data_IF_120542230272
#
_entry.id   IF_120542230272
#
_cell.length_a   1.000
_cell.length_b   1.000
_cell.length_c   1.000
_cell.angle_alpha   90.00
_cell.angle_beta   90.00
_cell.angle_gamma   90.00
#
_symmetry.space_group_name_H-M   'P 1'
#
loop_
_entity.id
_entity.type
_entity.pdbx_description
1 polymer ?
#
# COMPACT_ATOMS: atom_id res chain seq x y z
N UNK A 1 -19.23 11.34 -13.89
CA UNK A 1 -19.78 12.28 -12.84
C UNK A 1 -20.70 11.31 -12.06
N UNK A 2 -21.97 10.90 -12.53
CA UNK A 2 -23.19 10.43 -11.47
C UNK A 2 -23.16 9.18 -11.29
N UNK A 3 -22.14 7.96 -12.20
CA UNK A 3 -22.47 7.34 -11.98
C UNK A 3 -20.94 6.50 -10.74
N UNK A 4 -19.63 7.59 -10.53
CA UNK A 4 -19.21 7.55 -9.83
C UNK A 4 -19.68 8.17 -7.78
N UNK A 5 -20.19 9.31 -7.96
CA UNK A 5 -20.97 9.52 -6.90
C UNK A 5 -22.03 8.61 -6.71
N UNK A 6 -23.10 7.85 -7.24
CA UNK A 6 -23.61 6.89 -7.06
C UNK A 6 -23.22 5.36 -6.59
N UNK A 7 -21.64 5.34 -6.82
CA UNK A 7 -20.88 4.11 -6.24
C UNK A 7 -20.40 4.94 -5.07
N UNK A 8 -19.72 5.79 -5.13
CA UNK A 8 -19.35 6.30 -3.35
C UNK A 8 -20.71 5.78 -2.26
N UNK A 9 -21.74 6.64 -2.74
CA UNK A 9 -22.87 6.37 -1.82
C UNK A 9 -23.51 5.20 -1.99
N UNK A 10 -23.64 4.21 -2.99
CA UNK A 10 -23.88 2.74 -2.14
C UNK A 10 -23.00 1.70 -1.75
N UNK A 11 -22.05 2.66 -1.85
CA UNK A 11 -20.98 1.73 -1.05
C UNK A 11 -19.99 2.41 0.25
N UNK A 12 -21.01 3.16 0.84
CA UNK A 12 -20.80 4.28 2.06
C UNK A 12 -19.44 4.52 1.88
N UNK A 13 -18.91 5.17 0.93
CA UNK A 13 -17.39 5.50 1.30
C UNK A 13 -17.33 7.31 1.84
N UNK A 14 -16.77 7.63 2.66
CA UNK A 14 -16.12 8.51 3.08
C UNK A 14 -15.47 9.49 2.73
N UNK A 15 -15.92 10.40 3.46
CA UNK A 15 -15.08 11.48 2.81
C UNK A 15 -13.91 11.87 3.48
N UNK A 16 -12.30 12.22 3.44
CA UNK A 16 -11.72 12.35 2.35
C UNK A 16 -11.44 11.21 1.60
N UNK A 17 -11.46 11.22 0.35
CA UNK A 17 -11.03 9.82 -0.44
C UNK A 17 -9.98 9.53 -0.93
N UNK A 18 -9.12 8.82 -1.00
CA UNK A 18 -8.19 8.50 -1.77
C UNK A 18 -8.48 7.83 -3.14
N UNK A 19 -8.08 8.66 -4.33
CA UNK A 19 -8.02 7.74 -5.50
C UNK A 19 -6.73 7.16 -6.16
N UNK A 20 -7.00 5.91 -6.53
CA UNK A 20 -5.61 5.00 -6.79
C UNK A 20 -5.79 4.58 -8.46
N UNK A 21 -4.40 4.75 -9.09
CA UNK A 21 -5.29 3.78 -10.14
C UNK A 21 -5.54 2.78 -10.20
N UNK A 22 -6.08 2.00 -11.22
CA UNK A 22 -6.50 0.90 -11.33
C UNK A 22 -5.25 -0.19 -11.26
N UNK A 23 -4.49 -0.17 -11.90
CA UNK A 23 -3.12 -0.85 -12.35
C UNK A 23 -2.09 -0.15 -11.50
N UNK A 24 -1.71 -1.19 -10.53
CA UNK A 24 -1.35 -1.76 -9.39
C UNK A 24 0.62 -1.56 -9.86
N UNK A 25 1.15 -2.25 -11.31
CA UNK A 25 2.25 -2.23 -11.07
C UNK A 25 2.12 -3.25 -12.60
N UNK A 26 3.17 -2.71 -13.58
CA UNK A 26 3.30 -3.20 -14.68
C UNK A 26 2.31 -3.53 -16.19
N UNK A 27 2.48 -3.31 -17.21
CA UNK A 27 1.10 -3.09 -18.55
C UNK A 27 1.12 -4.64 -18.36
N UNK A 28 -0.45 -4.77 -18.67
CA UNK A 28 -1.55 -5.44 -19.06
C UNK A 28 -0.79 -5.37 -20.47
N UNK A 29 -0.43 -7.21 -20.85
CA UNK A 29 -0.51 -7.28 -22.60
C UNK A 29 0.99 -7.22 -22.74
N UNK A 30 1.69 -8.71 -23.71
CA UNK A 30 3.15 -8.71 -24.56
C UNK A 30 3.17 -7.78 -25.43
N UNK A 31 4.31 -6.74 -25.45
CA UNK A 31 5.02 -6.42 -26.26
C UNK A 31 6.28 -5.79 -25.67
N UNK A 32 7.02 -6.43 -26.59
CA UNK A 32 8.51 -6.03 -25.94
C UNK A 32 9.28 -4.76 -26.83
N UNK A 33 8.87 -3.94 -25.67
CA UNK A 33 10.14 -2.77 -26.05
C UNK A 33 10.64 -1.88 -24.72
N UNK A 34 11.65 -1.69 -24.29
CA UNK A 34 12.92 -1.09 -23.77
C UNK A 34 12.04 -0.24 -22.73
N UNK A 35 12.94 -0.31 -21.65
CA UNK A 35 13.37 0.23 -20.46
C UNK A 35 12.93 2.18 -20.37
N UNK A 36 13.19 2.47 -21.53
CA UNK A 36 12.46 4.18 -21.02
C UNK A 36 10.89 4.65 -21.37
N UNK A 37 10.20 3.43 -21.41
CA UNK A 37 8.62 4.17 -21.05
C UNK A 37 8.43 3.44 -19.68
N UNK A 38 9.24 2.19 -19.09
CA UNK A 38 8.39 2.15 -17.58
C UNK A 38 8.66 3.12 -16.99
N UNK A 39 10.07 4.00 -17.15
CA UNK A 39 9.77 5.32 -15.77
C UNK A 39 8.51 6.09 -16.00
N UNK A 40 8.33 6.88 -17.19
CA UNK A 40 7.01 7.89 -17.38
C UNK A 40 6.09 6.70 -17.12
N UNK A 41 5.39 5.93 -17.49
CA UNK A 41 4.60 5.22 -17.24
C UNK A 41 4.35 4.73 -15.28
N UNK A 42 6.00 4.64 -14.70
CA UNK A 42 6.25 4.37 -13.18
C UNK A 42 5.55 5.27 -12.46
N UNK A 43 6.00 6.91 -13.10
CA UNK A 43 5.36 7.81 -12.49
C UNK A 43 3.78 7.98 -12.86
N UNK A 44 3.26 7.78 -13.82
CA UNK A 44 1.90 8.10 -13.99
C UNK A 44 0.66 7.33 -13.44
N UNK A 45 1.33 6.19 -13.17
CA UNK A 45 0.46 4.90 -11.99
C UNK A 45 1.03 5.61 -10.51
N UNK A 46 1.50 6.11 -10.76
CA UNK A 46 1.43 6.57 -8.77
C UNK A 46 1.16 8.08 -8.31
N UNK A 47 0.76 8.59 -9.81
CA UNK A 47 -0.22 9.69 -8.93
C UNK A 47 -1.62 9.30 -8.41
N UNK A 48 -1.57 9.76 -6.92
CA UNK A 48 -2.73 9.56 -6.57
C UNK A 48 -3.62 11.36 -5.96
N UNK A 49 -4.78 11.13 -5.62
CA UNK A 49 -5.34 12.32 -5.32
C UNK A 49 -6.41 12.06 -4.24
N UNK A 50 -6.45 12.83 -3.08
CA UNK A 50 -7.26 12.95 -1.97
C UNK A 50 -8.05 14.08 -2.27
N UNK A 51 -9.18 13.69 -2.18
CA UNK A 51 -10.62 14.35 -2.21
C UNK A 51 -11.18 14.20 -1.54
N UNK A 52 -11.77 15.86 -0.98
CA UNK A 52 -12.61 16.34 -0.09
C UNK A 52 -14.02 16.44 0.14
N UNK A 53 -14.54 16.60 -0.99
CA UNK A 53 -15.77 16.21 -1.42
C UNK A 53 -16.71 16.04 -2.47
N UNK A 54 -18.10 15.91 -2.93
CA UNK A 54 -18.51 15.55 -4.17
C UNK A 54 -17.63 16.50 -5.45
N UNK A 55 -17.79 17.76 -4.97
CA UNK A 55 -17.15 18.46 -6.25
C UNK A 55 -16.17 17.79 -6.78
N UNK A 56 -15.53 17.28 -5.51
CA UNK A 56 -13.69 16.79 -6.53
C UNK A 56 -13.78 15.54 -6.81
N UNK A 57 -15.00 14.84 -6.90
CA UNK A 57 -14.70 13.79 -8.01
C UNK A 57 -14.68 13.70 -9.27
N UNK A 58 -14.71 14.86 -9.78
CA UNK A 58 -14.79 15.59 -11.09
C UNK A 58 -13.26 15.72 -11.28
N UNK A 59 -12.25 15.01 -10.57
CA UNK A 59 -10.99 15.15 -10.49
C UNK A 59 -10.55 13.11 -10.66
N UNK A 60 -11.37 13.01 -10.30
CA UNK A 60 -11.13 11.09 -10.96
C UNK A 60 -10.87 10.58 -12.08
N UNK A 61 -10.18 9.80 -12.42
CA UNK A 61 -9.93 9.16 -14.03
C UNK A 61 -10.39 7.72 -13.73
N UNK A 62 -11.28 7.33 -14.54
CA UNK A 62 -11.55 5.68 -14.08
C UNK A 62 -10.86 5.49 -15.53
N UNK A 63 -10.29 4.12 -15.70
CA UNK A 63 -10.22 3.08 -14.24
C UNK A 63 -9.66 3.49 -13.16
N UNK A 64 -10.09 3.82 -12.08
CA UNK A 64 -9.36 3.97 -10.78
C UNK A 64 -10.48 3.03 -9.42
N UNK A 65 -9.32 3.62 -8.62
CA UNK A 65 -10.05 2.52 -6.82
C UNK A 65 -10.36 4.10 -6.24
N UNK A 66 -11.16 4.05 -5.31
CA UNK A 66 -11.60 4.80 -4.76
C UNK A 66 -11.84 4.41 -3.18
N UNK A 67 -10.79 4.83 -2.06
CA UNK A 67 -10.93 4.54 -1.18
C UNK A 67 -11.00 5.38 0.56
N UNK A 68 -11.71 5.50 1.44
CA UNK A 68 -11.89 6.07 2.00
C UNK A 68 -10.53 6.59 3.24
N UNK A 69 -9.77 7.66 3.09
CA UNK A 69 -8.83 7.94 3.93
C UNK A 69 -8.87 7.79 5.49
N UNK A 70 -7.61 6.64 5.68
CA UNK A 70 -7.96 6.73 7.34
C UNK A 70 -6.82 7.08 7.86
N UNK A 71 -7.31 8.26 9.12
CA UNK A 71 -6.30 8.89 9.55
C UNK A 71 -5.39 7.86 10.78
N UNK A 72 -3.86 8.09 10.60
CA UNK A 72 -3.40 6.79 10.78
C UNK A 72 -1.98 7.83 11.28
N UNK A 73 -1.87 8.66 12.01
CA UNK A 73 -0.51 9.31 12.86
C UNK A 73 0.34 10.05 11.37
N UNK A 74 0.38 9.62 10.19
CA UNK A 74 1.81 10.09 9.09
C UNK A 74 2.58 9.05 9.17
N UNK A 75 2.28 7.71 10.26
CA UNK A 75 3.30 6.47 10.17
C UNK A 75 2.83 5.99 9.38
N UNK A 76 3.63 5.20 8.15
CA UNK A 76 3.36 3.62 7.54
C UNK A 76 4.68 2.67 7.86
N UNK A 77 4.02 1.65 7.86
CA UNK A 77 4.41 0.43 8.46
C UNK A 77 4.95 -0.33 7.20
N UNK A 78 5.98 -0.30 6.32
CA UNK A 78 6.25 -1.40 5.57
C UNK A 78 6.80 -2.64 5.31
N UNK A 79 6.24 -3.76 5.92
CA UNK A 79 6.05 -5.06 6.00
C UNK A 79 6.31 -5.81 4.86
N UNK A 80 8.23 -6.52 5.10
CA UNK A 80 8.67 -6.57 3.70
C UNK A 80 8.43 -8.60 3.99
N UNK A 81 7.78 -9.46 3.74
CA UNK A 81 7.97 -10.67 3.63
C UNK A 81 9.23 -11.46 2.65
N UNK A 82 9.99 -12.16 3.37
CA UNK A 82 10.98 -13.20 2.58
C UNK A 82 10.62 -14.85 3.14
N UNK A 83 10.01 -15.23 2.60
CA UNK A 83 9.79 -16.97 3.05
C UNK A 83 8.70 -17.16 4.43
N UNK A 84 9.33 -17.40 5.14
CA UNK A 84 8.83 -17.50 6.70
C UNK A 84 8.81 -16.31 7.57
N UNK A 85 10.30 -15.22 7.07
CA UNK A 85 10.70 -14.11 7.61
C UNK A 85 9.93 -12.85 7.29
N UNK A 86 9.68 -12.05 8.01
CA UNK A 86 9.46 -10.62 8.19
C UNK A 86 9.96 -9.53 8.43
N UNK A 87 9.95 -8.17 7.88
CA UNK A 87 10.73 -7.60 8.94
C UNK A 87 10.13 -6.20 8.16
N UNK A 88 9.68 -4.91 9.46
CA UNK A 88 8.62 -3.83 9.19
C UNK A 88 9.72 -2.54 9.38
N UNK A 89 9.49 -1.65 8.31
CA UNK A 89 10.13 -0.28 8.17
C UNK A 89 9.00 1.04 8.19
N UNK A 90 9.22 1.63 9.19
CA UNK A 90 8.23 2.89 9.30
C UNK A 90 9.10 3.46 8.11
N UNK A 91 8.50 4.64 7.65
CA UNK A 91 7.92 5.72 6.78
C UNK A 91 7.05 6.91 6.73
N UNK A 92 7.49 7.88 6.07
CA UNK A 92 6.52 9.09 6.40
C UNK A 92 4.74 8.84 5.62
N UNK A 93 4.29 9.51 5.69
CA UNK A 93 2.93 8.96 5.75
C UNK A 93 2.01 10.22 5.29
N UNK A 94 0.63 10.15 4.82
CA UNK A 94 -0.14 11.53 4.60
C UNK A 94 -0.37 11.71 5.95
N UNK A 95 -0.45 12.83 6.27
CA UNK A 95 -0.94 13.55 7.65
C UNK A 95 -2.38 13.22 7.63
N UNK A 96 -2.94 13.46 9.01
CA UNK A 96 -4.51 13.23 9.19
C UNK A 96 -5.18 14.61 8.68
N UNK A 97 -6.47 14.54 8.37
CA UNK A 97 -7.49 15.37 7.78
C UNK A 97 -8.59 15.10 8.51
N UNK A 98 -9.58 16.24 8.69
CA UNK A 98 -10.59 16.40 8.90
C UNK A 98 -11.74 15.08 8.23
N UNK A 99 -12.49 14.76 9.33
CA UNK A 99 -13.65 13.74 8.64
C UNK A 99 -14.78 14.14 8.03
N UNK A 100 -15.43 13.84 6.81
CA UNK A 100 -16.74 13.98 6.03
C UNK A 100 -15.95 14.85 5.41
N UNK A 101 -17.19 15.99 4.62
CA UNK A 101 -16.97 16.46 3.64
C UNK A 101 -16.76 17.75 3.95
N UNK A 102 -15.33 18.57 3.35
CA UNK A 102 -15.11 19.98 3.54
C UNK A 102 -14.66 20.54 2.45
N UNK A 103 -14.98 21.86 2.56
CA UNK A 103 -14.64 22.58 1.02
C UNK A 103 -13.56 22.88 0.72
N UNK A 104 -12.72 22.29 0.27
CA UNK A 104 -11.02 21.86 -0.14
C UNK A 104 -11.20 21.51 -1.03
N UNK A 105 -9.79 21.96 -2.25
CA UNK A 105 -9.56 21.53 -3.60
C UNK A 105 -9.35 20.36 -3.20
N UNK A 106 -9.00 19.45 -4.06
CA UNK A 106 -8.19 17.35 -4.53
C UNK A 106 -6.81 18.32 -4.06
N UNK A 107 -6.24 17.33 -3.46
CA UNK A 107 -4.64 17.50 -3.65
C UNK A 107 -4.41 16.45 -4.86
N UNK A 108 -3.28 16.55 -5.23
CA UNK A 108 -2.69 15.62 -6.27
C UNK A 108 -1.20 15.49 -5.70
N UNK A 109 -0.73 13.95 -5.33
CA UNK A 109 0.68 13.99 -4.90
C UNK A 109 0.88 12.25 -5.65
N UNK A 110 2.30 12.10 -5.69
CA UNK A 110 3.09 10.93 -5.97
C UNK A 110 3.31 10.32 -4.79
N UNK A 111 3.00 9.08 -5.03
CA UNK A 111 3.32 7.99 -3.93
C UNK A 111 4.74 8.23 -3.17
N UNK A 112 5.26 8.45 -4.19
CA UNK A 112 6.65 8.32 -3.93
C UNK A 112 7.35 8.94 -3.29
N UNK A 113 7.22 10.32 -3.40
CA UNK A 113 7.36 11.83 -3.10
C UNK A 113 6.73 11.63 -1.31
N UNK A 114 5.80 11.28 -1.03
CA UNK A 114 5.41 11.25 0.60
C UNK A 114 5.85 10.04 1.23
N UNK A 115 6.41 8.53 0.63
CA UNK A 115 6.38 7.76 1.84
C UNK A 115 8.40 7.13 1.55
N UNK A 116 8.75 7.70 1.30
CA UNK A 116 10.28 7.76 0.69
C UNK A 116 11.12 8.10 2.75
N UNK A 117 12.20 7.63 2.49
CA UNK A 117 12.98 8.10 3.99
C UNK A 117 12.97 9.43 4.10
N UNK A 118 13.70 9.83 3.34
CA UNK A 118 13.96 11.42 3.13
C UNK A 118 12.46 12.74 3.10
N UNK A 119 11.19 11.66 2.89
CA UNK A 119 10.20 12.57 2.24
C UNK A 119 9.84 13.63 3.12
N UNK A 120 10.09 15.11 3.13
CA UNK A 120 9.66 16.17 4.25
C UNK A 120 8.58 16.97 2.79
N UNK A 121 7.19 16.84 3.16
CA UNK A 121 6.24 17.94 2.40
C UNK A 121 5.21 18.40 3.83
N UNK A 122 4.82 19.56 2.73
CA UNK A 122 3.66 19.69 4.05
C UNK A 122 2.29 18.55 3.95
N UNK A 123 2.90 17.76 2.99
CA UNK A 123 1.75 16.56 3.12
C UNK A 123 1.54 15.32 4.41
N UNK A 124 3.32 15.40 4.88
CA UNK A 124 3.54 14.46 6.07
C UNK A 124 4.22 14.98 7.18
N UNK A 125 3.83 16.45 7.08
CA UNK A 125 3.80 17.23 8.45
C UNK A 125 2.91 17.12 9.03
N UNK A 126 3.33 16.40 10.13
CA UNK A 126 2.05 16.28 11.55
C UNK A 126 2.20 17.65 12.23
N UNK A 127 0.86 18.11 12.55
CA UNK A 127 0.34 19.71 13.30
C UNK A 127 0.93 19.18 14.84
N UNK A 128 1.32 19.77 15.55
CA UNK A 128 2.02 19.64 16.99
C UNK A 128 1.21 19.33 17.82
N UNK A 129 -0.22 19.17 17.77
CA UNK A 129 -1.35 18.87 18.40
C UNK A 129 -1.80 17.42 18.18
N UNK A 130 -1.27 16.93 17.20
CA UNK A 130 -1.91 15.75 17.06
C UNK A 130 -1.85 14.46 18.18
N UNK A 131 -2.16 13.52 18.61
CA UNK A 131 -2.29 12.26 18.95
C UNK A 131 -1.20 11.33 18.27
N UNK A 132 -0.22 11.19 19.41
CA UNK A 132 0.51 9.65 18.85
C UNK A 132 -0.11 8.50 18.79
N UNK A 133 -0.01 7.52 17.85
CA UNK A 133 -0.64 6.50 17.38
C UNK A 133 0.51 5.33 18.34
N UNK A 134 0.17 4.17 18.91
CA UNK A 134 0.92 3.22 19.34
C UNK A 134 1.46 2.74 18.47
N UNK A 135 2.68 2.02 18.30
CA UNK A 135 2.99 0.85 17.71
C UNK A 135 2.29 0.02 17.79
N UNK A 136 2.05 -0.69 15.98
CA UNK A 136 1.43 -2.13 15.92
C UNK A 136 1.99 -2.78 17.12
N UNK A 137 1.68 -4.44 17.67
CA UNK A 137 2.02 -4.91 18.32
C UNK A 137 2.73 -5.94 17.59
N UNK A 138 3.93 -6.57 17.71
CA UNK A 138 4.60 -7.66 16.93
C UNK A 138 3.89 -8.65 16.51
N UNK A 139 2.82 -9.13 17.79
CA UNK A 139 2.68 -10.60 17.44
C UNK A 139 0.85 -10.40 16.41
N UNK A 140 0.11 -9.10 16.24
CA UNK A 140 -1.04 -8.82 15.39
C UNK A 140 -0.22 -8.48 13.91
N UNK A 141 1.10 -8.31 13.44
CA UNK A 141 1.93 -7.95 12.20
C UNK A 141 2.60 -9.25 12.11
N UNK A 142 2.86 -10.02 12.80
CA UNK A 142 2.72 -11.83 12.83
C UNK A 142 1.92 -12.25 12.44
N UNK A 143 0.62 -12.42 12.77
CA UNK A 143 -0.52 -13.00 12.68
C UNK A 143 -0.61 -12.29 11.17
N UNK A 144 -1.24 -10.93 11.29
CA UNK A 144 -1.21 -11.01 9.86
C UNK A 144 -0.30 -11.21 8.76
N UNK A 145 0.77 -11.22 8.52
CA UNK A 145 1.77 -11.85 7.80
C UNK A 145 1.35 -13.10 7.39
N UNK A 146 1.09 -14.25 8.67
CA UNK A 146 0.91 -15.69 8.36
C UNK A 146 -0.33 -15.71 7.34
N UNK A 147 -1.16 -14.87 8.18
CA UNK A 147 -2.73 -15.25 6.96
C UNK A 147 -2.57 -14.84 5.82
N UNK A 148 -1.58 -13.51 5.42
CA UNK A 148 -1.73 -12.80 4.06
C UNK A 148 -0.56 -13.89 3.16
N UNK A 149 0.17 -14.50 3.55
CA UNK A 149 1.11 -16.01 3.15
C UNK A 149 0.22 -17.24 3.00
N UNK A 150 -0.97 -17.59 3.90
CA UNK A 150 -1.54 -18.43 3.74
C UNK A 150 -2.74 -18.39 2.54
N UNK A 151 -3.00 -17.04 2.71
CA UNK A 151 -4.17 -16.59 1.50
C UNK A 151 -3.68 -16.45 -0.37
N UNK A 152 -2.38 -16.00 -0.52
CA UNK A 152 -2.04 -15.18 -1.64
C UNK A 152 -0.98 -16.29 -2.06
N UNK A 153 -0.40 -17.51 -1.09
CA UNK A 153 0.48 -18.15 -1.48
C UNK A 153 1.82 -17.70 -2.22
N UNK A 154 2.26 -16.57 -1.53
CA UNK A 154 3.70 -15.70 -1.97
C UNK A 154 4.61 -16.00 -0.96
N UNK A 155 5.85 -15.52 -1.10
CA UNK A 155 6.41 -15.58 -0.61
C UNK A 155 7.34 -14.90 -0.85
N UNK A 156 7.67 -13.83 -1.16
CA UNK A 156 8.12 -12.84 -1.41
C UNK A 156 7.18 -11.57 -1.93
N UNK A 157 6.64 -10.89 -0.77
CA UNK A 157 6.13 -9.49 -0.67
C UNK A 157 6.15 -8.70 0.27
N UNK A 158 5.44 -7.33 -0.10
CA UNK A 158 5.89 -6.46 1.13
C UNK A 158 4.08 -5.74 1.03
N UNK A 159 4.11 -5.78 2.18
CA UNK A 159 2.51 -4.55 2.44
C UNK A 159 2.91 -3.24 3.43
N UNK A 160 1.79 -2.66 2.86
CA UNK A 160 1.64 -1.18 3.37
C UNK A 160 0.90 -1.18 4.19
N UNK A 161 1.23 -0.70 5.54
CA UNK A 161 0.15 -1.29 6.57
C UNK A 161 -0.10 0.32 7.67
N UNK A 162 -0.74 0.90 7.86
CA UNK A 162 -1.45 1.96 8.60
C UNK A 162 -2.06 1.31 9.48
N UNK A 163 -1.95 2.19 11.06
CA UNK A 163 -2.96 1.79 11.92
C UNK A 163 -4.06 3.18 12.32
N UNK A 164 -5.08 2.63 12.00
CA UNK A 164 -6.50 3.33 12.18
C UNK A 164 -6.29 4.11 13.36
N UNK A 165 -6.46 5.57 14.10
CA UNK A 165 -6.15 6.45 14.86
C UNK A 165 -7.76 5.81 15.95
N UNK A 166 -8.63 5.85 14.79
CA UNK A 166 -10.21 6.09 15.95
C UNK A 166 -10.22 4.55 16.33
N UNK A 167 -9.67 3.41 15.48
CA UNK A 167 -10.29 2.18 16.16
C UNK A 167 -8.80 1.29 16.71
N UNK A 168 -7.89 2.04 16.34
CA UNK A 168 -6.36 0.98 16.89
C UNK A 168 -6.25 0.12 16.30
N UNK A 169 -6.75 -0.31 15.32
CA UNK A 169 -6.74 -1.30 14.00
C UNK A 169 -5.66 -1.49 13.35
N UNK A 170 -5.22 -2.50 12.28
CA UNK A 170 -4.41 -2.37 11.70
C UNK A 170 -4.97 -2.42 10.16
N UNK A 171 -4.66 -1.30 8.70
CA UNK A 171 -5.08 -1.56 7.85
C UNK A 171 -4.25 -1.42 7.10
N UNK A 172 -4.59 -2.73 6.12
CA UNK A 172 -3.64 -2.53 4.77
C UNK A 172 -4.27 -2.12 3.67
N UNK A 173 -3.09 -0.99 3.07
CA UNK A 173 -3.09 0.20 2.02
C UNK A 173 -2.71 -0.18 0.36
N UNK A 174 -1.65 -1.33 0.40
CA UNK A 174 -1.36 -1.47 -0.12
C UNK A 174 -0.24 -3.27 -0.41
N UNK A 175 -0.14 -3.96 -1.25
CA UNK A 175 0.19 -4.73 -1.61
C UNK A 175 1.20 -5.40 -2.60
N UNK A 176 2.17 -4.76 -2.74
CA UNK A 176 3.61 -5.33 -3.63
C UNK A 176 3.86 -6.38 -3.91
N UNK A 177 4.14 -6.72 -5.32
CA UNK A 177 4.63 -8.26 -5.55
C UNK A 177 6.42 -8.05 -5.25
N UNK A 178 7.11 -8.48 -5.11
CA UNK A 178 8.62 -8.75 -4.63
C UNK A 178 8.98 -7.34 -4.99
N UNK A 179 8.87 -6.16 -3.62
CA UNK A 179 9.26 -4.95 -3.58
C UNK A 179 10.67 -4.86 -3.48
N UNK A 180 11.48 -3.37 -3.43
CA UNK A 180 12.67 -3.09 -3.53
C UNK A 180 13.24 -3.94 -2.07
N UNK A 181 12.85 -3.93 -1.04
CA UNK A 181 13.25 -4.09 0.50
C UNK A 181 14.41 -3.29 0.76
N UNK A 182 14.13 -2.09 0.56
CA UNK A 182 15.04 -1.11 0.88
C UNK A 182 14.71 -0.30 2.33
N UNK A 183 15.37 -0.73 3.23
CA UNK A 183 15.32 -0.34 4.78
C UNK A 183 15.70 -2.34 5.67
N UNK A 184 16.12 -2.90 4.35
CA UNK A 184 16.34 -4.42 4.97
C UNK A 184 17.47 -5.43 4.86
N UNK A 185 18.46 -5.29 5.84
CA UNK A 185 19.74 -5.33 5.43
C UNK A 185 19.90 -7.20 5.37
N UNK A 186 18.72 -7.88 5.97
CA UNK A 186 19.26 -8.91 6.20
C UNK A 186 18.12 -9.78 5.11
N UNK A 187 17.75 -9.02 3.91
CA UNK A 187 17.24 -9.41 2.80
C UNK A 187 17.23 -10.44 1.89
N UNK A 188 19.09 -10.17 1.52
CA UNK A 188 20.22 -11.27 1.06
C UNK A 188 20.10 -12.72 1.75
N UNK A 189 20.35 -12.69 2.97
CA UNK A 189 20.59 -13.98 3.75
C UNK A 189 19.10 -14.42 4.13
N UNK A 190 18.32 -13.65 3.75
CA UNK A 190 16.60 -14.28 4.28
C UNK A 190 16.18 -14.95 3.35
N UNK A 191 16.32 -14.47 2.11
CA UNK A 191 15.84 -14.91 0.53
C UNK A 191 16.72 -16.50 0.49
N UNK A 192 18.30 -16.39 0.80
CA UNK A 192 19.33 -17.11 0.54
C UNK A 192 18.18 -18.67 1.12
N UNK A 193 18.52 -18.23 2.86
CA UNK A 193 17.87 -18.80 3.99
C UNK A 193 16.38 -19.76 3.25
N UNK A 194 15.74 -18.99 2.25
CA UNK A 194 14.21 -19.48 1.70
C UNK A 194 14.10 -20.35 1.07
N UNK A 195 15.34 -20.37 -0.11
CA UNK A 195 15.96 -20.67 -1.85
C UNK A 195 16.15 -22.08 -1.00
N UNK A 196 17.32 -22.68 0.28
CA UNK A 196 17.51 -23.17 1.07
C UNK A 196 16.25 -24.54 1.29
N UNK A 197 15.56 -23.77 2.02
CA UNK A 197 14.60 -24.78 2.63
C UNK A 197 13.73 -25.50 1.83
N UNK A 198 13.40 -24.22 0.48
CA UNK A 198 12.34 -24.69 -0.51
C UNK A 198 13.38 -25.94 -1.80
N UNK A 199 14.79 -26.08 -1.46
CA UNK A 199 15.16 -27.10 -2.05
C UNK A 199 15.39 -28.23 -1.18
N UNK A 200 15.46 -28.29 -0.10
CA UNK A 200 14.82 -29.32 1.03
C UNK A 200 14.27 -29.36 1.28
N UNK A 201 13.01 -29.00 0.55
CA UNK A 201 11.66 -29.91 1.08
C UNK A 201 11.46 -30.65 -0.54
N UNK A 202 11.72 -32.12 0.20
CA UNK A 202 11.43 -32.92 -1.20
C UNK A 202 9.96 -32.92 -2.04
N UNK A 203 9.51 -32.49 -3.06
CA UNK A 203 9.45 -32.57 -3.95
C UNK A 203 7.95 -33.73 -4.00
N UNK A 204 6.80 -33.57 -3.37
CA UNK A 204 6.06 -34.47 -3.39
C UNK A 204 5.68 -34.72 -4.65
N UNK A 205 6.18 -35.56 -5.37
CA UNK A 205 6.02 -36.09 -6.46
C UNK A 205 4.78 -37.11 -6.44
N UNK A 206 3.64 -36.68 -6.50
CA UNK A 206 2.33 -37.60 -6.22
C UNK A 206 1.27 -36.84 -7.33
N UNK A 207 1.86 -36.79 -9.09
CA UNK A 207 0.80 -36.93 -10.09
C UNK A 207 1.52 -37.69 -10.99
N UNK A 208 2.01 -38.50 -11.34
CA UNK A 208 2.08 -39.75 -12.28
C UNK A 208 2.01 -41.33 -11.86
N UNK A 209 0.26 -41.18 -11.59
CA UNK A 209 -0.15 -42.66 -12.19
C UNK A 209 -1.52 -43.30 -11.91
N UNK A 210 -2.26 -42.76 -12.97
CA UNK A 210 -3.46 -43.63 -13.25
C UNK A 210 -4.17 -43.02 -14.46
#
# INVERSE_FOLDING_TARGET
>A
MLAIQKAVERKQLTYPLICKTRVAHGSRSHEVQFSVILLNYSHKLRRMSLIFSQAGLRDTRPPCVLQSFVNHGAVLHKVFVVGEQHFTVERPSLKNFPTGPYDRKTIFFNSHEVSKPESCSHLTALDETMPRVPAPSDDAMVAMVKELRAELGMALFGVDVIMNIDTHTLTIIDINIFPGYEGVPQFFSSLLSHIENLLDTPHDTKHRSS
#
